data_IF_584747603238
#
_entry.id   IF_584747603238
#
_cell.length_a   1.000
_cell.length_b   1.000
_cell.length_c   1.000
_cell.angle_alpha   90.00
_cell.angle_beta   90.00
_cell.angle_gamma   90.00
#
_symmetry.space_group_name_H-M   'P 1'
#
loop_
_entity.id
_entity.type
_entity.pdbx_description
1 polymer ?
#
# COMPACT_ATOMS: atom_id res chain seq x y z
N UNK A 1 -11.11 20.63 -2.31
CA UNK A 1 -10.96 19.76 -0.82
C UNK A 1 -9.67 19.07 -0.86
N UNK A 2 -8.54 19.28 0.23
CA UNK A 2 -7.45 18.48 0.40
C UNK A 2 -7.87 17.60 0.87
N UNK A 3 -8.38 16.25 0.60
CA UNK A 3 -8.62 15.06 1.59
C UNK A 3 -7.57 15.11 2.35
N UNK A 4 -7.57 14.47 3.48
CA UNK A 4 -7.12 14.78 4.91
C UNK A 4 -5.91 13.26 5.06
N UNK A 5 -4.83 13.09 3.93
CA UNK A 5 -4.13 11.72 3.81
C UNK A 5 -3.89 10.93 5.01
N UNK A 6 -3.70 12.01 6.47
CA UNK A 6 -3.48 11.19 7.58
C UNK A 6 -5.25 10.55 7.97
N UNK A 7 -5.71 11.12 7.28
CA UNK A 7 -7.15 10.18 8.40
C UNK A 7 -7.43 9.10 7.08
N UNK A 8 -6.81 9.28 5.80
CA UNK A 8 -7.24 8.08 5.24
C UNK A 8 -6.33 7.15 5.45
N UNK A 9 -5.10 7.33 5.81
CA UNK A 9 -4.53 6.60 6.07
C UNK A 9 -5.05 5.64 7.73
N UNK A 10 -5.36 6.67 8.57
CA UNK A 10 -5.52 6.24 9.79
C UNK A 10 -7.04 4.98 9.38
N UNK A 11 -8.14 5.53 8.61
CA UNK A 11 -9.18 4.47 8.48
C UNK A 11 -8.61 3.17 7.37
N UNK A 12 -7.87 3.54 6.49
CA UNK A 12 -7.25 2.47 5.69
C UNK A 12 -6.57 1.79 7.19
N UNK A 13 -6.03 1.34 7.94
CA UNK A 13 -5.29 1.15 9.20
C UNK A 13 -5.85 0.16 9.60
N UNK A 14 -7.26 0.80 10.43
CA UNK A 14 -7.77 0.60 11.19
C UNK A 14 -9.08 -0.30 10.87
N UNK A 15 -8.96 -0.26 9.40
CA UNK A 15 -10.35 -1.12 8.66
C UNK A 15 -9.53 -2.15 7.90
N UNK A 16 -8.48 -2.50 7.70
CA UNK A 16 -7.75 -3.07 6.76
C UNK A 16 -6.87 -4.46 7.76
N UNK A 17 -6.72 -5.30 7.68
CA UNK A 17 -5.47 -6.76 8.23
C UNK A 17 -4.09 -6.18 8.23
N UNK A 18 -3.49 -6.31 9.27
CA UNK A 18 -2.02 -6.29 9.32
C UNK A 18 -1.15 -6.95 8.42
N UNK A 19 -1.70 -8.06 7.36
CA UNK A 19 -1.00 -8.25 7.00
C UNK A 19 -1.82 -9.15 5.84
N UNK A 20 -0.94 -9.57 4.37
CA UNK A 20 -2.11 -10.38 3.71
C UNK A 20 -0.92 -10.31 2.27
N UNK A 21 -1.22 -11.85 1.59
CA UNK A 21 -0.69 -11.80 0.34
C UNK A 21 0.81 -12.02 0.88
N UNK A 22 1.16 -12.48 1.98
CA UNK A 22 2.76 -12.53 2.32
C UNK A 22 3.48 -11.45 2.75
N UNK A 23 2.47 -10.55 2.88
CA UNK A 23 3.46 -9.28 3.21
C UNK A 23 2.93 -8.27 4.37
N UNK A 24 3.76 -7.88 5.30
CA UNK A 24 3.33 -7.43 6.03
C UNK A 24 3.15 -5.74 6.29
N UNK A 25 2.30 -4.95 7.06
CA UNK A 25 2.15 -3.90 7.06
C UNK A 25 3.03 -3.30 7.20
N UNK A 26 3.67 -1.98 6.73
CA UNK A 26 5.37 -1.42 6.75
C UNK A 26 6.13 -2.11 5.69
N UNK A 27 6.05 -3.28 5.15
CA UNK A 27 6.60 -3.82 4.49
C UNK A 27 6.94 -2.97 3.21
N UNK A 28 8.27 -2.26 3.06
CA UNK A 28 8.19 -1.41 1.53
C UNK A 28 8.59 -2.67 0.85
N UNK A 29 7.79 -2.57 -0.68
CA UNK A 29 7.16 -3.24 -1.47
C UNK A 29 7.65 -2.50 -2.60
N UNK A 30 7.99 -3.40 -4.03
CA UNK A 30 8.56 -2.63 -5.21
C UNK A 30 7.29 -3.18 -6.60
N UNK A 31 6.94 -2.30 -7.39
CA UNK A 31 5.78 -2.65 -8.15
C UNK A 31 6.74 -2.89 -9.36
N UNK A 32 6.00 -4.32 -10.28
CA UNK A 32 6.49 -4.24 -11.74
C UNK A 32 7.39 -2.94 -12.60
N UNK A 33 6.83 -2.10 -12.59
CA UNK A 33 7.54 -0.76 -13.21
C UNK A 33 8.95 -0.08 -12.19
N UNK A 34 8.71 -0.59 -11.11
CA UNK A 34 10.35 -0.45 -10.27
C UNK A 34 9.89 0.70 -9.34
N UNK A 35 8.60 0.98 -8.84
CA UNK A 35 8.41 2.14 -8.08
C UNK A 35 8.46 1.83 -6.72
N UNK A 36 8.76 2.55 -5.65
CA UNK A 36 8.52 1.87 -4.45
C UNK A 36 7.75 2.32 -3.58
N UNK A 37 6.84 1.39 -2.66
CA UNK A 37 5.55 1.63 -1.77
C UNK A 37 5.84 1.10 0.03
N UNK A 38 5.36 1.06 0.39
CA UNK A 38 5.33 0.86 1.63
C UNK A 38 3.66 0.45 1.91
N UNK A 39 3.79 -1.32 2.55
CA UNK A 39 2.27 -1.49 2.09
C UNK A 39 2.03 -1.26 3.55
N UNK A 40 0.08 -1.10 3.65
CA UNK A 40 -0.92 -0.53 4.84
C UNK A 40 -1.52 -1.70 4.72
N UNK A 41 -2.08 -2.11 4.05
CA UNK A 41 -2.98 -3.34 4.14
C UNK A 41 -3.79 -3.97 3.04
N UNK A 42 -4.31 -5.04 2.81
CA UNK A 42 -6.08 -5.30 2.01
C UNK A 42 -7.12 -5.52 2.72
N UNK A 43 -7.83 -4.59 1.35
CA UNK A 43 -9.60 -4.98 2.03
C UNK A 43 -10.11 -4.95 0.67
N UNK A 44 -11.23 -5.96 1.33
CA UNK A 44 -12.24 -5.31 -0.66
C UNK A 44 -11.90 -6.10 -1.80
N UNK A 45 -10.30 -6.81 -1.69
CA UNK A 45 -9.74 -6.56 -3.38
C UNK A 45 -8.84 -5.77 -3.30
N UNK A 46 -8.45 -4.59 -2.98
CA UNK A 46 -7.55 -3.73 -3.14
C UNK A 46 -6.77 -3.78 -2.34
N UNK A 47 -5.24 -3.37 -2.40
CA UNK A 47 -3.94 -3.19 -1.78
C UNK A 47 -3.82 -1.52 -1.60
N UNK A 48 -4.13 -1.36 -0.44
CA UNK A 48 -3.63 -0.17 0.04
C UNK A 48 -2.15 0.10 0.17
N UNK A 49 -1.26 0.97 -0.94
CA UNK A 49 0.14 1.12 -0.57
C UNK A 49 0.42 3.10 -0.77
N UNK A 50 1.41 3.15 0.02
CA UNK A 50 2.23 3.92 0.22
C UNK A 50 2.97 4.91 -0.71
N UNK A 51 3.29 5.64 -1.33
CA UNK A 51 4.99 6.30 -2.59
C UNK A 51 5.65 6.13 -1.01
N UNK A 52 7.24 5.35 -1.59
CA UNK A 52 8.08 5.84 -0.82
C UNK A 52 8.80 7.41 -1.13
N UNK A 53 8.13 7.65 -2.26
CA UNK A 53 8.74 9.26 -3.34
C UNK A 53 8.19 10.59 -2.89
N UNK A 54 7.44 10.18 -2.11
CA UNK A 54 6.48 11.43 -1.12
C UNK A 54 5.53 11.72 -2.37
N UNK A 55 5.57 11.82 -3.21
CA UNK A 55 4.91 11.88 -4.48
C UNK A 55 3.43 11.91 -4.70
N UNK A 56 2.24 12.65 -4.70
CA UNK A 56 1.03 12.98 -4.63
C UNK A 56 0.45 11.84 -6.36
N UNK A 57 -0.69 10.80 -5.55
CA UNK A 57 -1.48 10.71 -4.67
C UNK A 57 0.07 9.52 -3.76
N UNK A 58 -0.25 10.21 -2.98
CA UNK A 58 0.86 9.21 -1.42
C UNK A 58 0.00 8.31 -1.10
N UNK A 59 -1.19 8.01 -0.97
CA UNK A 59 -2.01 6.68 -1.01
C UNK A 59 -2.45 6.30 -2.39
N UNK A 60 -2.16 4.94 -2.91
CA UNK A 60 -2.57 4.06 -3.74
C UNK A 60 -3.70 2.83 -3.32
N UNK A 61 -4.45 2.81 -3.80
CA UNK A 61 -5.06 1.65 -4.32
C UNK A 61 -4.65 0.80 -5.41
N UNK A 62 -4.30 -0.55 -5.17
CA UNK A 62 -3.97 -1.55 -6.44
C UNK A 62 -4.92 -2.57 -6.12
N UNK A 63 -5.55 -3.13 -7.11
CA UNK A 63 -6.06 -4.26 -7.58
C UNK A 63 -4.94 -5.74 -6.47
N UNK A 64 -6.26 -6.34 -5.76
CA UNK A 64 -5.53 -7.11 -5.21
C UNK A 64 -4.23 -8.44 -5.93
N UNK A 65 -5.12 -8.30 -7.20
CA UNK A 65 -4.91 -9.49 -8.43
C UNK A 65 -3.58 -8.74 -8.74
N UNK A 66 -3.03 -7.51 -9.19
CA UNK A 66 -2.25 -7.24 -9.63
C UNK A 66 -0.67 -6.79 -8.24
N UNK A 67 -1.21 -6.81 -7.04
CA UNK A 67 -0.33 -6.60 -6.20
C UNK A 67 0.19 -7.77 -5.90
N UNK A 68 -0.15 -9.26 -6.03
CA UNK A 68 0.40 -10.27 -5.89
C UNK A 68 1.69 -10.83 -6.69
N UNK A 69 1.60 -9.60 -7.65
CA UNK A 69 2.88 -9.90 -8.17
C UNK A 69 4.62 -8.90 -8.18
N UNK A 70 3.74 -8.06 -6.96
CA UNK A 70 5.14 -7.32 -6.29
C UNK A 70 5.99 -7.99 -5.41
N UNK A 71 6.59 -7.23 -5.17
CA UNK A 71 7.77 -7.87 -4.63
C UNK A 71 8.72 -7.20 -3.36
N UNK A 72 8.90 -7.77 -2.24
CA UNK A 72 9.04 -7.37 -0.61
C UNK A 72 10.37 -6.87 -1.21
N UNK A 73 10.61 -5.65 -0.73
CA UNK A 73 12.22 -4.63 -1.00
C UNK A 73 12.61 -5.05 0.30
N UNK A 74 13.62 -6.20 0.09
CA UNK A 74 14.21 -6.52 1.59
C UNK A 74 15.35 -6.00 1.04
N UNK A 75 16.50 -5.23 2.39
CA UNK A 75 18.13 -4.64 2.49
C UNK A 75 18.95 -5.97 2.45
#
# INVERSE_FOLDING_TARGET
MRKNIAAERREVMASTGPEGMGFKRFDRVKSPGGESYIFIGIRDGEAYVERCDGKDPLFRKVDAFDFQYWKVERP
#
